data_IF_035235407062
#
_entry.id   IF_035235407062
#
_cell.length_a   1.000
_cell.length_b   1.000
_cell.length_c   1.000
_cell.angle_alpha   90.00
_cell.angle_beta   90.00
_cell.angle_gamma   90.00
#
_symmetry.space_group_name_H-M   'P 1'
#
loop_
_entity.id
_entity.type
_entity.pdbx_description
1 polymer ?
#
# COMPACT_ATOMS: atom_id res chain seq x y z
N UNK A 1 -21.51 10.37 -40.51
CA UNK A 1 -22.31 10.26 -39.52
C UNK A 1 -22.22 8.92 -38.67
N UNK A 2 -22.16 7.26 -39.20
CA UNK A 2 -22.32 6.18 -38.94
C UNK A 2 -20.84 5.14 -38.73
N UNK A 3 -19.85 5.87 -38.97
CA UNK A 3 -18.89 5.03 -38.23
C UNK A 3 -17.53 6.09 -36.83
N UNK A 4 -17.99 6.71 -36.15
CA UNK A 4 -17.58 7.38 -35.78
C UNK A 4 -18.04 6.86 -34.54
N UNK A 5 -19.23 6.14 -33.86
CA UNK A 5 -19.71 5.64 -33.08
C UNK A 5 -19.24 3.91 -32.31
N UNK A 6 -18.32 3.54 -33.42
CA UNK A 6 -17.54 2.23 -33.35
C UNK A 6 -16.38 2.23 -32.45
N UNK A 7 -15.27 3.22 -32.53
CA UNK A 7 -14.49 3.26 -31.92
C UNK A 7 -14.50 4.30 -30.14
N UNK A 8 -15.61 4.68 -30.02
CA UNK A 8 -15.91 4.87 -28.51
C UNK A 8 -15.89 3.69 -27.25
N UNK A 9 -15.64 2.44 -27.50
CA UNK A 9 -15.72 1.14 -26.79
C UNK A 9 -14.22 0.86 -26.19
N UNK A 10 -13.31 1.61 -26.24
CA UNK A 10 -12.23 1.08 -25.91
C UNK A 10 -11.52 2.34 -24.67
N UNK A 11 -11.83 3.01 -23.91
CA UNK A 11 -11.45 3.44 -23.00
C UNK A 11 -12.13 3.31 -21.82
N UNK A 12 -12.35 1.90 -21.30
CA UNK A 12 -11.85 1.72 -19.65
C UNK A 12 -10.62 1.28 -20.11
N UNK A 13 -10.11 1.88 -19.64
CA UNK A 13 -8.51 1.96 -18.99
C UNK A 13 -9.21 1.99 -17.16
N UNK A 14 -9.52 0.84 -16.89
CA UNK A 14 -9.25 0.39 -15.84
C UNK A 14 -7.89 0.49 -15.14
N UNK A 15 -7.62 2.13 -14.41
CA UNK A 15 -6.82 2.47 -14.07
C UNK A 15 -6.27 1.57 -12.67
N UNK A 16 -5.90 0.39 -12.86
CA UNK A 16 -6.00 -0.97 -12.02
C UNK A 16 -4.96 0.01 -10.76
N UNK A 17 -5.38 -0.40 -9.65
CA UNK A 17 -4.91 0.34 -8.29
C UNK A 17 -3.61 0.34 -8.03
N UNK A 18 -3.13 2.19 -7.95
CA UNK A 18 -1.78 2.08 -7.33
C UNK A 18 -1.16 1.50 -6.57
N UNK A 19 -0.23 0.63 -7.07
CA UNK A 19 0.91 -0.10 -5.86
C UNK A 19 1.73 0.53 -5.61
N UNK A 20 1.48 1.63 -4.52
CA UNK A 20 1.77 2.28 -3.32
C UNK A 20 2.91 1.97 -2.77
N UNK A 21 3.67 0.60 -3.56
CA UNK A 21 4.71 -0.06 -2.90
C UNK A 21 5.75 -0.35 -4.36
N UNK A 22 6.03 0.50 -4.62
CA UNK A 22 7.45 0.39 -5.80
C UNK A 22 8.50 1.82 -5.52
N UNK A 23 8.68 1.76 -4.15
CA UNK A 23 10.35 2.52 -3.46
C UNK A 23 10.20 1.87 -2.67
N UNK A 24 11.71 1.71 -2.06
CA UNK A 24 12.46 0.67 -1.13
C UNK A 24 12.23 -0.35 -0.82
N UNK A 25 12.38 -1.22 -2.16
CA UNK A 25 13.04 -2.56 -2.02
C UNK A 25 14.98 -2.17 -1.50
N UNK A 26 15.10 -1.43 -0.45
CA UNK A 26 16.16 -2.60 0.12
C UNK A 26 16.34 -2.48 1.53
N UNK A 27 15.24 -1.83 2.08
CA UNK A 27 15.40 -2.23 3.95
C UNK A 27 13.60 -2.54 4.24
N UNK A 28 13.50 -3.93 4.55
CA UNK A 28 12.24 -4.01 5.01
C UNK A 28 12.35 -4.06 6.48
N UNK A 29 10.87 -3.10 7.40
CA UNK A 29 11.71 -2.99 9.08
C UNK A 29 11.86 -4.52 9.73
N UNK A 30 12.92 -4.44 10.69
CA UNK A 30 12.67 -5.28 11.76
C UNK A 30 12.11 -5.35 12.84
N UNK A 31 12.43 -6.28 13.57
CA UNK A 31 11.01 -6.55 14.81
C UNK A 31 11.56 -5.19 15.39
N UNK A 32 10.26 -4.93 16.10
CA UNK A 32 10.11 -3.93 16.90
C UNK A 32 10.83 -2.07 16.34
N UNK A 33 10.01 -2.43 14.99
CA UNK A 33 10.21 -0.86 14.22
C UNK A 33 9.06 -0.41 14.00
N UNK A 34 8.70 0.50 13.65
CA UNK A 34 7.28 1.22 13.77
C UNK A 34 6.70 1.07 12.35
N UNK A 35 5.69 0.28 11.72
CA UNK A 35 5.19 0.18 10.67
C UNK A 35 4.56 0.94 10.37
N UNK A 36 3.73 1.34 11.08
CA UNK A 36 2.42 2.70 11.34
C UNK A 36 2.24 3.46 12.00
N UNK A 37 1.65 4.68 12.26
CA UNK A 37 1.69 5.70 12.73
C UNK A 37 0.77 6.15 12.61
N UNK A 38 0.46 7.15 13.87
CA UNK A 38 -0.36 8.75 13.62
C UNK A 38 -0.73 9.48 12.41
N UNK A 39 0.67 9.53 11.84
CA UNK A 39 0.95 9.97 10.44
C UNK A 39 0.57 8.78 9.44
N UNK A 40 0.46 7.83 9.15
CA UNK A 40 -0.09 6.67 8.27
C UNK A 40 0.99 5.93 8.17
N UNK A 41 0.87 5.16 7.15
CA UNK A 41 1.87 3.46 6.97
C UNK A 41 3.37 4.08 6.80
N UNK A 42 4.47 3.57 7.79
CA UNK A 42 5.80 3.84 7.51
C UNK A 42 6.24 3.03 6.36
N UNK A 43 5.97 1.95 6.63
CA UNK A 43 6.33 0.63 5.74
C UNK A 43 5.65 -0.75 5.80
N UNK A 44 6.57 -1.64 5.01
CA UNK A 44 6.29 -3.09 5.33
C UNK A 44 6.86 -3.92 6.27
N UNK A 45 6.41 -4.84 7.12
CA UNK A 45 7.99 -5.59 8.06
C UNK A 45 8.28 -6.62 7.06
N UNK A 46 9.69 -6.79 7.32
CA UNK A 46 10.29 -8.04 6.51
C UNK A 46 9.38 -9.20 6.99
N UNK A 47 9.77 -10.06 5.50
CA UNK A 47 9.20 -11.69 6.24
C UNK A 47 9.55 -12.62 7.24
N UNK A 48 7.86 -12.98 8.06
CA UNK A 48 8.42 -13.31 8.90
C UNK A 48 7.44 -12.54 9.76
N UNK A 49 7.57 -11.73 9.99
CA UNK A 49 6.68 -9.96 10.63
C UNK A 49 5.59 -9.94 10.31
N UNK A 50 4.64 -9.65 11.60
CA UNK A 50 3.20 -8.93 10.90
C UNK A 50 3.72 -7.20 11.81
N UNK A 51 2.87 -6.37 11.30
CA UNK A 51 2.54 -5.10 11.45
C UNK A 51 1.29 -5.24 12.93
N UNK A 52 1.49 -4.70 13.72
CA UNK A 52 0.81 -5.35 15.24
C UNK A 52 0.60 -4.23 15.62
N UNK A 53 -0.90 -3.65 15.80
CA UNK A 53 -1.54 -2.26 16.13
C UNK A 53 -1.56 -2.75 17.88
N UNK A 54 -1.71 -1.80 18.74
CA UNK A 54 -2.30 -1.81 20.06
C UNK A 54 -3.52 -0.64 19.78
N UNK A 55 -4.48 -1.64 20.01
CA UNK A 55 -5.85 -0.47 19.60
C UNK A 55 -5.93 0.18 21.23
N UNK A 56 -5.51 0.39 21.82
CA UNK A 56 -5.57 0.62 23.18
C UNK A 56 -4.42 1.75 23.68
N UNK A 57 -3.48 2.02 22.59
CA UNK A 57 -2.11 2.81 23.49
C UNK A 57 -2.04 3.39 22.16
N UNK A 58 -2.36 3.80 21.00
CA UNK A 58 -2.04 4.68 19.81
C UNK A 58 -2.12 4.09 18.70
N UNK A 59 -2.13 4.67 17.40
CA UNK A 59 -2.62 4.02 16.27
C UNK A 59 -0.98 3.75 15.77
N UNK A 60 -0.25 3.58 16.59
CA UNK A 60 1.24 3.14 16.23
C UNK A 60 1.22 1.56 16.10
N UNK A 61 1.57 0.75 15.36
CA UNK A 61 2.07 -0.30 15.14
C UNK A 61 3.60 -0.56 14.84
N UNK A 62 4.35 -1.62 15.06
CA UNK A 62 5.25 -2.59 15.56
C UNK A 62 5.21 -3.68 15.01
N UNK A 63 6.56 -3.94 13.99
CA UNK A 63 6.70 -5.16 13.34
C UNK A 63 7.30 -6.31 14.65
N UNK A 64 6.32 -7.20 14.55
CA UNK A 64 6.47 -8.57 15.51
C UNK A 64 6.42 -9.90 15.31
#
# INVERSE_FOLDING_TARGET
MRTILLMLSVLFVSTQALPESLDSCDSCLQRGALCVSIAGSIGTCCPGLECVTDPHVSDTGYCQ
#
